data_IF_244591259318
#
_entry.id   IF_244591259318
#
_cell.length_a   1.000
_cell.length_b   1.000
_cell.length_c   1.000
_cell.angle_alpha   90.00
_cell.angle_beta   90.00
_cell.angle_gamma   90.00
#
_symmetry.space_group_name_H-M   'P 1'
#
loop_
_entity.id
_entity.type
_entity.pdbx_description
1 polymer ?
#
# COMPACT_ATOMS: atom_id res chain seq x y z
N UNK A 1 20.71 -9.98 -27.73
CA UNK A 1 19.60 -10.80 -27.06
C UNK A 1 18.16 -10.44 -26.89
N UNK A 2 17.02 -10.70 -27.05
CA UNK A 2 15.76 -9.85 -26.54
C UNK A 2 15.76 -10.97 -25.39
N UNK A 3 15.54 -10.66 -24.07
CA UNK A 3 15.13 -11.19 -22.84
C UNK A 3 13.70 -10.59 -23.00
N UNK A 4 12.70 -11.64 -23.28
CA UNK A 4 11.26 -11.11 -23.48
C UNK A 4 11.16 -11.84 -21.96
N UNK A 5 10.89 -10.64 -21.11
CA UNK A 5 11.08 -10.86 -19.41
C UNK A 5 9.99 -9.61 -19.18
N UNK A 6 8.57 -10.25 -18.73
CA UNK A 6 8.07 -9.01 -18.99
C UNK A 6 7.82 -7.99 -17.28
N UNK A 7 8.66 -7.07 -17.46
CA UNK A 7 9.12 -6.03 -16.95
C UNK A 7 7.64 -5.37 -15.96
N UNK A 8 8.11 -5.14 -14.51
CA UNK A 8 6.71 -4.77 -13.85
C UNK A 8 7.37 -3.26 -13.86
N UNK A 9 6.20 -2.52 -14.33
CA UNK A 9 6.20 -0.73 -14.51
C UNK A 9 7.23 -0.37 -13.25
N UNK A 10 7.11 -0.89 -12.06
CA UNK A 10 7.71 -0.56 -10.91
C UNK A 10 9.33 -0.39 -11.68
N UNK A 11 9.90 -1.59 -11.75
CA UNK A 11 11.54 -2.05 -12.60
C UNK A 11 11.60 -0.81 -13.20
N UNK A 12 10.56 -0.83 -14.26
CA UNK A 12 11.13 0.19 -15.61
C UNK A 12 11.40 1.04 -14.57
N UNK A 13 10.58 2.01 -13.94
CA UNK A 13 10.70 3.33 -13.75
C UNK A 13 11.88 3.67 -12.72
N UNK A 14 12.37 2.33 -12.00
CA UNK A 14 13.68 2.64 -11.02
C UNK A 14 14.73 2.30 -11.46
N UNK A 15 14.83 1.81 -12.77
CA UNK A 15 15.70 1.56 -13.81
C UNK A 15 16.01 3.11 -14.39
N UNK A 16 14.81 3.62 -14.85
CA UNK A 16 14.88 4.86 -15.62
C UNK A 16 15.52 6.45 -14.43
N UNK A 17 14.89 5.86 -13.72
CA UNK A 17 15.41 7.10 -12.03
C UNK A 17 16.87 6.85 -11.15
N UNK A 18 17.28 5.42 -11.68
CA UNK A 18 19.02 5.24 -11.44
C UNK A 18 19.31 5.96 -12.11
N UNK A 19 20.37 6.75 -12.02
CA UNK A 19 21.84 7.46 -12.46
C UNK A 19 22.66 6.30 -12.53
N UNK A 20 22.75 6.05 -14.24
CA UNK A 20 24.21 5.52 -14.46
C UNK A 20 24.93 6.57 -14.96
N UNK A 21 26.16 6.61 -14.05
CA UNK A 21 27.07 7.55 -14.27
C UNK A 21 27.91 6.98 -15.47
N UNK A 22 28.22 7.16 -16.71
CA UNK A 22 28.56 9.02 -17.02
C UNK A 22 27.16 9.76 -17.75
N UNK A 23 25.51 8.78 -18.02
CA UNK A 23 24.67 9.33 -19.01
C UNK A 23 23.91 10.92 -18.62
N UNK A 24 23.95 11.49 -19.32
CA UNK A 24 23.24 12.57 -19.30
C UNK A 24 21.48 12.52 -19.07
N UNK A 25 21.15 12.11 -17.60
CA UNK A 25 20.04 12.28 -17.66
C UNK A 25 18.93 13.07 -17.41
N UNK A 26 18.39 13.43 -18.40
CA UNK A 26 17.72 14.69 -18.72
C UNK A 26 16.67 14.89 -17.55
N UNK A 27 15.96 13.59 -17.13
CA UNK A 27 14.89 13.69 -16.24
C UNK A 27 15.10 14.42 -14.81
N UNK A 28 16.35 13.76 -14.15
CA UNK A 28 16.87 14.21 -13.00
C UNK A 28 16.73 15.66 -13.18
N UNK A 29 17.64 16.81 -13.98
CA UNK A 29 17.94 17.40 -14.73
C UNK A 29 16.25 18.60 -14.25
N UNK A 30 15.17 18.07 -14.76
CA UNK A 30 14.36 18.84 -14.96
C UNK A 30 13.62 19.48 -13.89
N UNK A 31 14.41 19.27 -12.13
CA UNK A 31 13.78 20.26 -11.42
C UNK A 31 12.15 19.71 -10.94
N UNK A 32 11.32 20.75 -10.80
CA UNK A 32 9.85 20.51 -11.14
C UNK A 32 9.19 19.60 -11.59
N UNK A 33 9.80 19.66 -13.06
CA UNK A 33 9.23 18.57 -14.21
C UNK A 33 9.25 17.14 -13.44
N UNK A 34 10.12 16.75 -12.81
CA UNK A 34 11.15 15.33 -12.16
C UNK A 34 10.12 15.29 -10.85
N UNK A 35 9.59 16.11 -10.27
CA UNK A 35 8.73 15.68 -9.33
C UNK A 35 7.43 15.40 -9.45
N UNK A 36 6.84 16.12 -10.87
CA UNK A 36 5.74 16.35 -11.24
C UNK A 36 5.33 14.72 -12.13
N UNK A 37 6.82 14.00 -12.62
CA UNK A 37 6.76 12.72 -13.11
C UNK A 37 7.15 11.55 -12.27
N UNK A 38 7.90 11.60 -10.95
CA UNK A 38 7.56 10.99 -9.95
C UNK A 38 6.01 10.95 -9.29
N UNK A 39 5.29 11.61 -9.49
CA UNK A 39 4.27 11.63 -8.45
C UNK A 39 3.20 11.11 -9.78
N UNK A 40 3.50 11.40 -11.03
CA UNK A 40 2.48 10.63 -12.10
C UNK A 40 3.14 8.82 -11.98
N UNK A 41 4.36 8.71 -12.19
CA UNK A 41 4.32 7.15 -12.31
C UNK A 41 4.33 6.61 -10.86
N UNK A 42 4.23 7.57 -9.81
CA UNK A 42 3.47 6.19 -8.48
C UNK A 42 2.31 6.08 -8.56
N UNK A 43 1.65 6.76 -8.96
CA UNK A 43 -0.08 6.92 -9.32
C UNK A 43 -0.37 5.60 -10.59
N UNK A 44 0.56 5.76 -11.56
CA UNK A 44 0.23 4.58 -12.51
C UNK A 44 0.66 3.34 -11.81
N UNK A 45 1.59 3.05 -10.85
CA UNK A 45 2.11 1.77 -9.87
C UNK A 45 1.09 1.17 -9.45
N UNK A 46 0.43 2.16 -8.28
CA UNK A 46 -0.34 1.98 -7.94
C UNK A 46 -1.85 1.81 -7.70
N UNK A 47 -2.09 2.37 -8.89
CA UNK A 47 -2.97 1.82 -9.75
C UNK A 47 -3.24 0.49 -10.37
N UNK A 48 -2.03 -0.13 -10.80
CA UNK A 48 -2.05 -1.30 -11.20
C UNK A 48 -1.54 -2.33 -10.28
N UNK A 49 -1.44 -1.87 -8.92
CA UNK A 49 -1.55 -2.78 -7.65
C UNK A 49 -3.21 -2.83 -7.22
N UNK A 50 -3.97 -1.69 -7.15
CA UNK A 50 -5.27 -1.59 -7.02
C UNK A 50 -6.13 -2.32 -7.61
N UNK A 51 -5.97 -2.45 -9.16
CA UNK A 51 -6.49 -3.64 -10.23
C UNK A 51 -6.25 -5.12 -9.57
N UNK A 52 -4.87 -5.24 -9.93
CA UNK A 52 -4.35 -6.82 -8.91
C UNK A 52 -4.53 -7.18 -8.09
N UNK A 53 -5.35 -6.19 -6.61
CA UNK A 53 -6.02 -6.18 -5.56
C UNK A 53 -7.33 -6.68 -6.20
N UNK A 54 -7.50 -5.84 -6.75
CA UNK A 54 -9.46 -5.92 -7.01
C UNK A 54 -9.70 -7.32 -8.07
N UNK A 55 -8.89 -8.35 -9.12
CA UNK A 55 -8.96 -8.92 -9.97
C UNK A 55 -8.78 -10.06 -8.70
N UNK A 56 -7.54 -9.75 -7.77
CA UNK A 56 -7.06 -11.82 -7.36
C UNK A 56 -7.55 -11.88 -5.75
N UNK A 57 -9.06 -10.80 -5.47
CA UNK A 57 -9.21 -10.97 -3.77
C UNK A 57 -9.99 -12.38 -3.41
N UNK A 58 -10.27 -13.48 -4.39
CA UNK A 58 -10.20 -14.71 -4.25
C UNK A 58 -9.18 -15.08 -3.68
N UNK A 59 -7.78 -15.31 -4.57
CA UNK A 59 -7.00 -15.86 -3.94
C UNK A 59 -6.16 -15.23 -2.85
N UNK A 60 -6.51 -13.78 -2.19
CA UNK A 60 -5.59 -13.36 -1.20
C UNK A 60 -6.35 -13.55 0.11
N UNK A 61 -6.65 -14.48 0.35
CA UNK A 61 -7.24 -15.47 1.85
C UNK A 61 -9.16 -14.50 1.42
N UNK A 62 -9.85 -14.96 1.28
CA UNK A 62 -10.77 -14.51 1.39
C UNK A 62 -12.04 -15.03 2.54
N UNK A 63 -10.82 -16.12 2.86
CA UNK A 63 -11.70 -16.55 4.63
C UNK A 63 -11.98 -15.76 5.27
N UNK A 64 -11.08 -14.90 5.70
CA UNK A 64 -11.28 -13.99 7.29
C UNK A 64 -11.75 -12.60 6.42
N UNK A 65 -12.53 -12.91 5.01
CA UNK A 65 -13.02 -11.90 4.65
C UNK A 65 -15.03 -12.02 4.62
N UNK A 66 -15.04 -13.84 4.68
CA UNK A 66 -16.50 -14.24 4.80
C UNK A 66 -17.16 -13.72 5.54
N UNK A 67 -16.47 -13.77 7.11
CA UNK A 67 -17.48 -13.43 7.86
C UNK A 67 -17.90 -11.79 8.00
N UNK A 68 -16.91 -11.14 7.36
CA UNK A 68 -16.84 -9.68 7.15
C UNK A 68 -17.75 -9.02 5.83
N UNK A 69 -17.97 -10.23 5.02
CA UNK A 69 -18.52 -9.75 3.76
C UNK A 69 -19.84 -9.91 4.03
N UNK A 70 -20.22 -11.25 5.44
CA UNK A 70 -21.67 -11.70 5.71
C UNK A 70 -22.25 -10.79 6.37
N UNK A 71 -21.26 -10.11 7.31
CA UNK A 71 -21.63 -8.60 8.00
C UNK A 71 -22.70 -7.81 7.46
N UNK A 72 -21.69 -7.41 6.60
CA UNK A 72 -21.79 -6.12 5.21
C UNK A 72 -22.98 -6.43 4.48
N UNK A 73 -23.39 -7.98 4.25
CA UNK A 73 -24.83 -8.18 3.43
C UNK A 73 -25.92 -7.83 4.15
N UNK A 74 -25.64 -7.81 5.55
CA UNK A 74 -26.41 -8.30 6.54
C UNK A 74 -27.33 -6.58 6.80
N UNK A 75 -26.21 -5.75 6.38
CA UNK A 75 -26.65 -4.13 6.81
C UNK A 75 -27.65 -3.55 5.76
N UNK A 76 -27.43 -4.23 4.87
CA UNK A 76 -28.49 -3.70 3.81
C UNK A 76 -28.28 -3.16 2.45
N UNK A 77 -28.98 -2.87 1.43
CA UNK A 77 -28.50 -2.28 0.19
C UNK A 77 -27.53 -3.26 -0.38
N UNK A 78 -28.00 -4.44 -0.99
CA UNK A 78 -27.07 -4.95 -2.02
C UNK A 78 -27.52 -4.40 -3.60
N UNK A 79 -28.04 -3.80 -3.85
CA UNK A 79 -28.12 -3.28 -5.33
C UNK A 79 -27.74 -2.31 -5.67
N UNK A 80 -27.01 -1.64 -4.83
CA UNK A 80 -26.10 0.13 -4.81
C UNK A 80 -25.13 -0.03 -4.46
N UNK A 81 -24.25 -1.21 -3.80
CA UNK A 81 -23.03 -1.50 -3.14
C UNK A 81 -22.20 -1.60 -4.67
N UNK A 82 -21.65 -1.15 -5.41
CA UNK A 82 -20.61 -1.74 -6.49
C UNK A 82 -19.44 -2.43 -5.90
N UNK A 83 -19.17 -3.26 -6.44
CA UNK A 83 -18.19 -4.35 -6.10
C UNK A 83 -17.39 -3.90 -4.62
N UNK A 84 -17.96 -4.86 -3.48
CA UNK A 84 -17.02 -4.56 -2.13
C UNK A 84 -15.63 -5.27 -2.20
N UNK A 85 -14.34 -3.76 -2.77
CA UNK A 85 -13.70 -4.33 -2.65
C UNK A 85 -12.56 -3.96 -1.38
N UNK A 86 -12.06 -4.93 -0.93
CA UNK A 86 -11.25 -4.57 0.75
C UNK A 86 -10.26 -4.93 0.35
N UNK A 87 -9.71 -3.51 0.62
CA UNK A 87 -8.18 -3.32 1.20
C UNK A 87 -7.46 -4.18 2.40
N UNK A 88 -6.12 -4.23 1.73
CA UNK A 88 -5.54 -4.80 3.05
C UNK A 88 -5.12 -4.12 3.79
N UNK A 89 -4.33 -4.39 4.91
CA UNK A 89 -3.61 -3.07 5.92
C UNK A 89 -2.56 -2.78 5.44
N UNK A 90 -1.80 -3.37 4.59
CA UNK A 90 -0.64 -2.93 3.87
C UNK A 90 -0.63 -1.87 2.59
N UNK A 91 -1.69 -1.26 2.41
CA UNK A 91 -2.25 -0.48 1.66
C UNK A 91 -1.78 1.32 2.52
N UNK A 92 -0.42 1.90 2.49
CA UNK A 92 -0.50 3.09 3.38
C UNK A 92 -1.62 4.16 2.67
N UNK A 93 -2.08 4.80 3.96
CA UNK A 93 -2.94 5.82 3.81
C UNK A 93 -4.44 5.39 4.21
N UNK A 94 -4.91 4.32 3.93
CA UNK A 94 -5.79 3.16 4.23
C UNK A 94 -6.96 3.30 5.50
N UNK A 95 -7.73 3.59 5.55
CA UNK A 95 -8.37 3.55 7.05
C UNK A 95 -7.94 2.67 7.94
N UNK A 96 -7.46 1.28 7.34
CA UNK A 96 -7.51 0.00 8.27
C UNK A 96 -5.62 0.18 8.60
N UNK A 97 -4.51 0.57 7.67
CA UNK A 97 -3.37 0.90 7.79
C UNK A 97 -3.46 2.59 8.72
N UNK A 98 -4.31 2.86 8.96
CA UNK A 98 -4.20 3.89 10.18
C UNK A 98 -4.61 3.42 10.92
N UNK A 99 -5.76 2.70 11.62
CA UNK A 99 -6.16 2.12 12.34
C UNK A 99 -5.28 1.15 13.33
N UNK A 100 -4.54 0.34 12.53
CA UNK A 100 -3.49 -0.55 12.48
C UNK A 100 -2.37 0.21 13.23
N UNK A 101 -1.63 0.98 12.42
CA UNK A 101 -0.27 2.36 13.41
C UNK A 101 -1.04 2.81 14.11
N UNK A 102 -2.35 2.45 14.94
CA UNK A 102 -2.87 3.56 15.98
C UNK A 102 -2.87 2.28 17.36
N UNK A 103 -3.18 1.07 16.88
CA UNK A 103 -3.29 -0.09 17.53
C UNK A 103 -1.62 -0.05 18.34
N UNK A 104 -0.84 0.13 17.35
CA UNK A 104 0.83 -0.14 17.15
C UNK A 104 1.73 0.94 18.17
N UNK A 105 1.00 1.86 17.94
CA UNK A 105 1.42 3.12 19.22
C UNK A 105 1.12 3.49 20.14
N UNK A 106 -0.40 3.04 20.55
CA UNK A 106 -1.08 2.81 22.20
C UNK A 106 -0.27 1.42 22.70
N UNK A 107 -0.20 0.52 22.14
CA UNK A 107 0.79 -0.92 22.57
C UNK A 107 1.98 -0.53 22.59
N UNK A 108 2.81 0.24 22.31
CA UNK A 108 4.30 1.09 22.66
C UNK A 108 3.63 1.56 24.05
N UNK A 109 2.88 2.58 24.11
CA UNK A 109 2.87 3.58 24.80
C UNK A 109 2.61 2.54 26.48
N UNK A 110 1.18 1.82 26.51
CA UNK A 110 1.08 0.77 27.51
C UNK A 110 2.78 0.18 27.78
N UNK A 111 3.40 0.13 27.14
CA UNK A 111 4.66 -0.83 27.07
C UNK A 111 5.32 -0.51 27.91
N UNK A 112 5.97 1.02 27.47
CA UNK A 112 6.69 2.13 28.30
C UNK A 112 5.95 2.43 29.62
N UNK A 113 4.85 2.63 29.78
CA UNK A 113 4.32 2.82 31.02
C UNK A 113 4.67 1.71 32.31
N UNK A 114 4.34 0.24 31.58
CA UNK A 114 4.35 -0.19 32.51
C UNK A 114 5.97 -0.90 32.65
N UNK A 115 6.95 -0.42 31.96
CA UNK A 115 8.36 -0.26 32.64
C UNK A 115 8.23 0.26 33.41
N UNK A 116 7.99 2.01 33.04
CA UNK A 116 8.21 2.86 33.87
C UNK A 116 7.80 2.78 35.46
N UNK A 117 6.57 1.85 35.29
CA UNK A 117 5.72 1.55 36.48
C UNK A 117 6.83 0.10 37.19
N UNK A 118 7.50 -0.46 36.56
CA UNK A 118 8.70 -0.99 37.19
C UNK A 118 9.42 -0.74 37.60
N UNK A 119 10.45 0.55 37.16
CA UNK A 119 11.20 1.37 37.50
C UNK A 119 11.07 2.04 39.07
N UNK A 120 9.69 2.52 39.55
CA UNK A 120 9.60 3.05 40.17
C UNK A 120 8.91 2.38 41.68
N UNK A 121 9.17 1.29 41.44
CA UNK A 121 9.25 0.22 42.35
C UNK A 121 10.16 -0.77 42.89
N UNK A 122 11.40 -0.38 42.58
CA UNK A 122 12.55 -0.91 42.87
C UNK A 122 13.25 0.16 43.19
#
# INVERSE_FOLDING_TARGET
>A
MPQTKKISAMQFYAYRMMQSIPDFNILLRSKTLFHQFIVDMYAKIESERLLYIRLNQRTLRVEQYVHLRDAVMNDGIVADIGQLIILLSSFTGGPKYMHERTQDAMTYVKNLLNVFRFREQT
#
